data_IF_125299535938
#
_entry.id   IF_125299535938
#
_cell.length_a   1.000
_cell.length_b   1.000
_cell.length_c   1.000
_cell.angle_alpha   90.00
_cell.angle_beta   90.00
_cell.angle_gamma   90.00
#
_symmetry.space_group_name_H-M   'P 1'
#
loop_
_entity.id
_entity.type
_entity.pdbx_description
1 polymer ?
#
# COMPACT_ATOMS: atom_id res chain seq x y z
N UNK A 1 -21.98 4.62 0.95
CA UNK A 1 -21.48 5.13 2.14
C UNK A 1 -20.40 4.11 2.81
N UNK A 2 -19.00 5.06 3.48
CA UNK A 2 -18.25 3.86 3.74
C UNK A 2 -18.81 4.31 5.55
N UNK A 3 -19.20 2.65 6.11
CA UNK A 3 -19.70 2.73 7.68
C UNK A 3 -18.47 3.17 8.26
N UNK A 4 -18.58 3.76 9.97
CA UNK A 4 -17.35 3.73 10.53
C UNK A 4 -16.69 2.62 10.99
N UNK A 5 -15.27 2.27 10.81
CA UNK A 5 -14.39 1.76 11.54
C UNK A 5 -15.03 0.50 10.49
N UNK A 6 -14.70 0.32 8.93
CA UNK A 6 -15.01 -0.78 8.10
C UNK A 6 -13.81 -0.78 7.51
N UNK A 7 -12.42 -1.34 7.83
CA UNK A 7 -11.17 -0.72 7.07
C UNK A 7 -11.25 -2.10 5.66
N UNK A 8 -12.50 -2.90 5.99
CA UNK A 8 -12.26 -3.84 5.33
C UNK A 8 -12.81 -3.35 3.93
N UNK A 9 -13.47 -2.39 3.90
CA UNK A 9 -14.27 -1.60 2.62
C UNK A 9 -13.31 -0.25 2.12
N UNK A 10 -11.82 -0.20 2.66
CA UNK A 10 -11.36 0.59 2.33
C UNK A 10 -10.26 0.38 1.64
N UNK A 11 -9.97 0.75 0.09
CA UNK A 11 -8.98 -0.16 -0.94
C UNK A 11 -7.61 0.55 -0.56
N UNK A 12 -7.25 1.49 0.13
CA UNK A 12 -6.31 2.24 0.89
C UNK A 12 -5.48 1.27 1.77
N UNK A 13 -6.38 0.85 3.07
CA UNK A 13 -5.65 -0.57 3.61
C UNK A 13 -5.29 -1.46 2.53
N UNK A 14 -5.71 -1.80 1.77
CA UNK A 14 -4.87 -2.93 0.82
C UNK A 14 -3.92 -2.45 0.22
N UNK A 15 -3.80 -1.51 -0.72
CA UNK A 15 -2.41 -0.65 -0.53
C UNK A 15 -1.26 -0.16 -0.02
N UNK A 16 -1.57 0.41 1.37
CA UNK A 16 -0.71 -0.22 2.10
C UNK A 16 -0.52 -1.50 3.06
N UNK A 17 -1.25 -2.41 3.26
CA UNK A 17 -0.67 -3.63 3.35
C UNK A 17 0.75 -4.49 2.38
N UNK A 18 0.40 -3.88 0.67
CA UNK A 18 1.34 -4.00 -0.35
C UNK A 18 2.82 -3.45 0.10
N UNK A 19 2.63 -2.03 0.77
CA UNK A 19 3.77 -1.20 0.71
C UNK A 19 4.54 -1.60 1.98
N UNK A 20 3.81 -1.87 3.50
CA UNK A 20 4.46 -2.21 4.66
C UNK A 20 5.08 -3.92 3.87
N UNK A 21 4.46 -4.56 3.39
CA UNK A 21 4.99 -6.09 3.14
C UNK A 21 6.48 -5.81 2.09
N UNK A 22 6.88 -4.73 1.47
CA UNK A 22 7.57 -4.44 0.28
C UNK A 22 8.87 -3.40 1.36
N UNK A 23 8.59 -2.70 2.39
CA UNK A 23 9.29 -2.26 3.05
C UNK A 23 9.75 -3.02 4.20
N UNK A 24 9.40 -4.34 4.38
CA UNK A 24 9.35 -5.78 5.29
C UNK A 24 10.26 -6.27 4.84
N UNK A 25 10.21 -6.89 3.29
CA UNK A 25 11.24 -7.36 2.77
C UNK A 25 12.62 -6.84 2.47
N UNK A 26 12.00 -5.45 2.08
CA UNK A 26 13.33 -4.96 1.18
C UNK A 26 13.79 -3.63 1.52
N UNK A 27 13.29 -2.83 2.60
CA UNK A 27 13.57 -1.66 3.51
C UNK A 27 14.41 -1.50 4.13
N UNK A 28 15.97 -2.76 4.52
CA UNK A 28 17.03 -2.85 4.98
C UNK A 28 17.36 -1.10 4.93
N UNK A 29 17.29 -0.72 4.16
CA UNK A 29 18.39 0.78 3.92
C UNK A 29 17.24 1.97 4.26
N UNK A 30 16.03 1.68 5.11
CA UNK A 30 14.98 2.43 5.32
C UNK A 30 15.79 3.50 6.90
N UNK A 31 16.40 3.07 7.25
CA UNK A 31 16.79 3.24 8.71
C UNK A 31 18.63 4.18 8.55
N UNK A 32 19.04 4.14 6.87
CA UNK A 32 20.07 4.95 6.50
C UNK A 32 19.66 6.87 7.13
N UNK A 33 20.66 7.80 6.83
CA UNK A 33 20.27 8.89 6.91
C UNK A 33 20.04 9.50 5.42
N UNK A 34 18.47 9.96 5.03
CA UNK A 34 18.33 10.52 4.08
C UNK A 34 17.69 9.11 3.11
N UNK A 35 17.73 8.13 3.04
CA UNK A 35 17.19 6.63 2.36
C UNK A 35 15.69 6.89 2.67
N UNK A 36 15.51 6.65 3.76
CA UNK A 36 14.05 6.58 3.99
C UNK A 36 12.61 7.36 3.06
N UNK A 37 13.22 8.33 2.31
CA UNK A 37 12.01 8.55 1.29
C UNK A 37 12.27 7.77 -0.04
N UNK A 38 13.41 7.46 -0.12
CA UNK A 38 13.58 6.66 -1.70
C UNK A 38 12.95 5.54 -1.80
N UNK A 39 12.85 4.39 -0.20
CA UNK A 39 12.52 3.38 0.00
C UNK A 39 10.93 3.60 0.15
N UNK A 40 10.43 4.39 1.04
CA UNK A 40 8.88 4.99 0.37
C UNK A 40 8.24 4.99 -1.04
N UNK A 41 9.06 5.78 -1.54
CA UNK A 41 8.76 5.81 -3.25
C UNK A 41 8.69 4.97 -3.69
N UNK A 42 10.03 3.83 -3.82
CA UNK A 42 9.94 2.45 -4.24
C UNK A 42 8.58 1.49 -3.98
N UNK A 43 8.62 1.38 -2.08
CA UNK A 43 6.95 0.63 -2.09
C UNK A 43 6.40 1.26 -2.65
N UNK A 44 5.71 2.38 -3.23
CA UNK A 44 5.02 2.98 -3.87
C UNK A 44 4.84 2.73 -5.29
N UNK A 45 5.95 2.40 -6.03
CA UNK A 45 6.24 1.91 -7.44
C UNK A 45 5.53 0.50 -7.26
N UNK A 46 5.70 -0.14 -6.09
CA UNK A 46 5.30 -1.75 -6.39
C UNK A 46 3.70 -1.60 -6.65
N UNK A 47 2.67 -0.94 -6.81
CA UNK A 47 1.57 -0.69 -6.52
C UNK A 47 0.95 0.05 -8.25
N UNK A 48 1.11 -1.60 -8.74
CA UNK A 48 0.66 -1.61 -10.10
C UNK A 48 -0.88 -1.03 -10.41
N UNK A 49 -1.44 -0.18 -11.69
CA UNK A 49 -2.83 0.34 -12.23
C UNK A 49 -3.55 -0.94 -11.66
N UNK A 50 -3.04 -2.07 -12.26
CA UNK A 50 -3.89 -3.51 -12.63
C UNK A 50 -4.31 -4.45 -11.05
N UNK A 51 -3.38 -4.09 -10.09
CA UNK A 51 -3.17 -4.10 -8.26
C UNK A 51 -4.78 -3.13 -7.72
N UNK A 52 -4.41 -1.69 -8.22
CA UNK A 52 -5.35 -1.06 -8.04
C UNK A 52 -6.84 -1.11 -8.42
N UNK A 53 -6.82 -1.52 -9.57
CA UNK A 53 -8.41 -2.10 -10.21
C UNK A 53 -8.95 -3.76 -8.81
N UNK A 54 -8.03 -3.86 -8.85
CA UNK A 54 -8.35 -5.44 -8.01
C UNK A 54 -8.58 -4.82 -6.31
N UNK A 55 -8.14 -3.70 -5.85
CA UNK A 55 -8.28 -3.32 -4.76
C UNK A 55 -9.44 -2.69 -4.36
N UNK A 56 -10.29 -1.98 -5.44
CA UNK A 56 -11.50 -2.00 -5.64
C UNK A 56 -12.41 -2.73 -5.86
N UNK A 57 -12.22 -3.31 -6.45
CA UNK A 57 -12.89 -4.70 -6.63
C UNK A 57 -13.65 -5.52 -5.44
N UNK A 58 -11.88 -5.72 -4.37
CA UNK A 58 -12.73 -6.85 -3.54
C UNK A 58 -13.30 -6.03 -2.82
N UNK A 59 -13.17 -4.53 -2.32
CA UNK A 59 -13.50 -3.69 -1.63
C UNK A 59 -15.72 -3.59 -1.95
N UNK A 60 -15.75 -3.82 -3.16
CA UNK A 60 -16.97 -4.05 -3.52
C UNK A 60 -17.47 -2.80 -4.46
N UNK A 61 -17.03 -1.56 -4.49
CA UNK A 61 -16.93 -0.50 -4.96
C UNK A 61 -16.77 -0.49 -6.65
N UNK A 62 -16.19 -1.73 -7.54
CA UNK A 62 -16.51 -2.14 -8.51
C UNK A 62 -16.89 -3.26 -8.71
#
# INVERSE_FOLDING_TARGET
YLPPYSPDFQPIEIAFSVIKAHLRRDGLSFFTYNSHYYELYKACEEITPEMTWGFFRHTGYI
#
